data_IF_634463673804
#
_entry.id   IF_634463673804
#
_cell.length_a   1.000
_cell.length_b   1.000
_cell.length_c   1.000
_cell.angle_alpha   90.00
_cell.angle_beta   90.00
_cell.angle_gamma   90.00
#
_symmetry.space_group_name_H-M   'P 1'
#
loop_
_entity.id
_entity.type
_entity.pdbx_description
1 polymer ?
#
# COMPACT_ATOMS: atom_id res chain seq x y z
N UNK A 1 -23.18 -43.25 13.40
CA UNK A 1 -23.20 -42.61 11.68
C UNK A 1 -22.89 -41.17 11.59
N UNK A 2 -21.89 -41.08 11.68
CA UNK A 2 -21.25 -39.60 11.58
C UNK A 2 -22.12 -38.69 10.15
N UNK A 3 -23.03 -37.76 10.11
CA UNK A 3 -23.17 -37.00 9.04
C UNK A 3 -21.92 -36.13 8.25
N UNK A 4 -21.73 -37.16 7.34
CA UNK A 4 -20.91 -36.02 6.30
C UNK A 4 -21.89 -34.65 6.32
N UNK A 5 -21.77 -33.72 6.62
CA UNK A 5 -22.24 -32.47 6.15
C UNK A 5 -21.21 -31.78 4.43
N UNK A 6 -21.99 -31.76 3.29
CA UNK A 6 -21.45 -31.40 2.57
C UNK A 6 -20.76 -29.98 2.58
N UNK A 7 -19.47 -30.13 2.31
CA UNK A 7 -18.44 -29.02 2.51
C UNK A 7 -19.20 -28.02 1.54
N UNK A 8 -19.86 -26.28 2.42
CA UNK A 8 -20.55 -25.31 1.69
C UNK A 8 -18.94 -24.93 1.70
N UNK A 9 -19.33 -24.07 0.54
CA UNK A 9 -18.48 -23.09 -0.10
C UNK A 9 -18.55 -21.83 0.92
N UNK A 10 -16.89 -21.68 1.46
CA UNK A 10 -16.59 -20.56 2.82
C UNK A 10 -17.28 -19.44 2.06
N UNK A 11 -17.91 -18.83 2.15
CA UNK A 11 -18.03 -16.96 1.43
C UNK A 11 -16.51 -16.59 2.29
N UNK A 12 -16.26 -16.33 0.64
CA UNK A 12 -15.48 -15.30 0.72
C UNK A 12 -14.67 -14.31 1.52
N UNK A 13 -13.93 -14.32 1.87
CA UNK A 13 -13.29 -13.45 3.25
C UNK A 13 -13.69 -12.00 3.18
N UNK A 14 -13.91 -11.62 3.92
CA UNK A 14 -15.20 -10.07 3.77
C UNK A 14 -14.33 -9.05 4.01
N UNK A 15 -13.70 -7.89 3.05
CA UNK A 15 -12.97 -6.72 3.32
C UNK A 15 -14.18 -5.56 3.60
N UNK A 16 -13.79 -5.07 4.50
CA UNK A 16 -14.46 -3.84 4.86
C UNK A 16 -14.21 -2.55 4.53
N UNK A 17 -13.61 -2.71 4.28
CA UNK A 17 -12.62 -1.21 3.61
C UNK A 17 -12.28 -1.38 1.92
N UNK A 18 -12.53 0.29 1.60
CA UNK A 18 -11.56 0.20 0.05
C UNK A 18 -10.71 0.96 0.74
N UNK A 19 -9.53 1.30 0.46
CA UNK A 19 -8.28 2.33 0.55
C UNK A 19 -7.79 3.02 -0.42
N UNK A 20 -7.27 4.20 -0.73
CA UNK A 20 -7.24 5.16 -1.72
C UNK A 20 -5.43 5.62 -1.68
N UNK A 21 -5.21 6.04 -2.81
CA UNK A 21 -3.49 6.69 -2.47
C UNK A 21 -2.32 5.78 -3.53
N UNK A 22 -1.11 5.86 -3.10
CA UNK A 22 -0.14 5.60 -3.91
C UNK A 22 0.39 4.00 -4.30
N UNK A 23 0.59 2.97 -4.72
CA UNK A 23 0.97 1.60 -5.00
C UNK A 23 2.49 2.16 -5.43
N UNK A 24 3.30 1.36 -4.99
CA UNK A 24 4.62 1.02 -4.96
C UNK A 24 5.18 -0.31 -4.88
N UNK A 25 6.02 -0.69 -5.57
CA UNK A 25 6.47 -2.30 -5.73
C UNK A 25 6.93 -2.30 -4.60
N UNK A 26 7.09 -3.74 -3.64
CA UNK A 26 8.24 -3.82 -2.77
C UNK A 26 9.64 -3.39 -3.38
N UNK A 27 10.21 -3.35 -4.34
CA UNK A 27 11.56 -3.19 -3.97
C UNK A 27 11.69 -1.62 -4.50
N UNK A 28 10.86 -0.63 -5.08
CA UNK A 28 10.64 0.54 -4.90
C UNK A 28 10.55 1.30 -3.38
N UNK A 29 10.07 0.30 -2.77
CA UNK A 29 9.65 0.72 -1.23
C UNK A 29 11.21 0.28 -0.28
N UNK A 30 11.78 -0.96 -1.03
CA UNK A 30 12.78 -1.03 -0.29
C UNK A 30 14.13 0.25 -0.23
N UNK A 31 14.32 0.35 -1.60
CA UNK A 31 15.08 1.37 -1.98
C UNK A 31 15.24 2.38 -1.95
N UNK A 32 13.75 3.47 -1.25
CA UNK A 32 13.26 4.14 -0.96
C UNK A 32 13.65 4.64 0.06
N UNK A 33 13.49 3.64 1.39
CA UNK A 33 13.56 3.25 2.68
C UNK A 33 15.33 3.01 2.79
N UNK A 34 16.02 2.09 1.92
CA UNK A 34 17.24 2.00 2.17
C UNK A 34 18.12 3.30 2.12
N UNK A 35 17.66 4.18 1.06
CA UNK A 35 18.17 5.92 1.01
C UNK A 35 17.91 6.75 2.13
N UNK A 36 16.78 6.84 2.77
CA UNK A 36 16.82 7.56 3.92
C UNK A 36 17.15 6.82 5.33
N UNK A 37 17.26 5.20 5.04
CA UNK A 37 18.09 4.54 6.35
C UNK A 37 19.63 5.12 5.74
N UNK A 38 19.72 5.74 5.20
CA UNK A 38 21.69 5.63 4.76
C UNK A 38 22.13 4.11 4.60
N UNK A 39 21.68 3.11 4.33
CA UNK A 39 22.06 1.81 4.31
C UNK A 39 21.07 0.71 3.79
N UNK A 40 21.84 -0.49 2.39
CA UNK A 40 20.82 -1.31 2.10
C UNK A 40 19.86 -1.74 2.72
N UNK A 41 18.38 -2.19 2.63
CA UNK A 41 17.19 -3.17 3.03
C UNK A 41 17.10 -3.78 1.91
N UNK A 42 17.05 -5.04 2.54
CA UNK A 42 16.03 -6.06 2.12
C UNK A 42 14.81 -6.21 1.91
N UNK A 43 13.98 -6.58 0.58
CA UNK A 43 12.32 -6.52 0.90
C UNK A 43 12.13 -7.20 2.23
N UNK A 44 12.17 -8.54 1.93
CA UNK A 44 11.78 -9.81 2.66
C UNK A 44 12.29 -9.43 4.06
N UNK A 45 13.44 -9.14 3.96
CA UNK A 45 14.13 -9.26 5.81
C UNK A 45 13.62 -8.13 6.60
N UNK A 46 13.74 -7.02 5.84
CA UNK A 46 13.64 -6.17 6.31
C UNK A 46 12.44 -5.24 6.47
N UNK A 47 11.48 -5.75 6.20
CA UNK A 47 9.73 -5.20 5.73
C UNK A 47 9.64 -4.63 7.28
N UNK A 48 9.90 -4.82 8.46
CA UNK A 48 9.91 -3.55 9.60
C UNK A 48 10.51 -2.56 9.65
N UNK A 49 11.38 -2.76 9.07
CA UNK A 49 12.68 -1.53 9.10
C UNK A 49 11.89 -0.76 7.82
N UNK A 50 11.58 -0.90 6.93
CA UNK A 50 11.00 -0.50 5.51
C UNK A 50 9.46 0.66 6.07
N UNK A 51 8.80 -0.19 6.64
CA UNK A 51 7.35 0.52 7.21
C UNK A 51 7.77 1.31 7.83
N UNK A 52 8.49 1.22 8.86
CA UNK A 52 9.08 2.10 10.15
C UNK A 52 9.66 3.53 9.51
N UNK A 53 11.07 3.33 8.62
CA UNK A 53 11.59 4.62 8.03
C UNK A 53 10.48 5.14 7.02
N UNK A 54 9.46 4.41 6.36
CA UNK A 54 8.80 5.28 5.11
C UNK A 54 7.61 6.00 6.08
N UNK A 55 7.10 5.42 7.18
CA UNK A 55 5.53 5.55 7.80
C UNK A 55 6.05 7.01 8.49
N UNK A 56 7.33 7.45 8.76
CA UNK A 56 7.84 8.52 9.55
C UNK A 56 7.75 9.86 9.17
N UNK A 57 8.03 8.99 7.33
CA UNK A 57 8.33 10.53 6.12
C UNK A 57 7.03 10.70 5.87
N UNK A 58 5.68 9.52 5.81
CA UNK A 58 4.60 10.11 5.55
C UNK A 58 3.42 10.20 6.21
N UNK A 59 3.79 10.07 7.58
CA UNK A 59 3.33 11.10 8.69
C UNK A 59 2.94 12.44 8.60
N UNK A 60 3.68 13.04 7.92
CA UNK A 60 3.58 14.70 8.37
C UNK A 60 3.01 15.10 6.82
N UNK A 61 2.76 14.38 5.89
CA UNK A 61 1.60 14.38 4.68
C UNK A 61 0.55 14.08 4.87
N UNK A 62 -0.06 13.07 5.83
CA UNK A 62 -1.58 12.62 6.65
C UNK A 62 -1.81 11.90 6.10
N UNK A 63 -0.26 10.52 5.15
CA UNK A 63 -0.35 9.87 4.76
C UNK A 63 -0.22 8.05 5.45
N UNK A 64 -0.78 7.51 5.57
CA UNK A 64 -0.46 5.98 6.21
C UNK A 64 0.56 5.51 5.30
N UNK A 65 1.26 3.99 5.68
CA UNK A 65 1.87 3.38 4.91
C UNK A 65 2.19 1.73 5.20
N UNK A 66 1.45 1.28 4.88
CA UNK A 66 1.66 -0.37 4.18
C UNK A 66 1.40 -1.32 3.40
N UNK A 67 1.78 -2.84 3.70
CA UNK A 67 1.39 -3.39 2.44
C UNK A 67 0.29 -3.70 2.01
N UNK A 68 -0.18 -3.96 0.76
CA UNK A 68 -1.39 -4.52 0.04
C UNK A 68 -1.48 -5.54 -0.91
N UNK A 69 -2.15 -5.78 -1.04
CA UNK A 69 -2.53 -6.87 -2.26
C UNK A 69 -2.91 -8.15 -1.27
N UNK A 70 -3.32 -9.18 -2.45
CA UNK A 70 -3.75 -10.39 -1.65
C UNK A 70 -2.08 -11.49 -1.32
N UNK A 71 -1.36 -11.00 -2.55
CA UNK A 71 0.07 -11.70 -2.21
C UNK A 71 0.76 -10.69 -1.03
N UNK A 72 1.34 -11.30 -0.23
CA UNK A 72 2.16 -10.56 1.11
C UNK A 72 3.86 -10.43 0.25
N UNK A 73 4.13 -9.15 0.28
CA UNK A 73 5.14 -8.42 0.71
C UNK A 73 4.82 -8.29 -1.48
N UNK A 74 4.19 -7.79 -1.63
CA UNK A 74 4.28 -7.68 -3.27
C UNK A 74 4.49 -6.24 -3.60
N UNK A 75 3.16 -5.62 -2.58
CA UNK A 75 3.06 -4.04 -3.13
C UNK A 75 2.91 -3.46 -1.37
N UNK A 76 3.42 -2.07 -1.65
CA UNK A 76 3.25 -1.16 -0.67
C UNK A 76 2.25 -0.10 -1.23
N UNK A 77 1.15 0.51 -0.28
CA UNK A 77 0.64 1.71 -0.65
C UNK A 77 0.84 2.59 0.10
N UNK A 78 1.06 3.86 -0.19
CA UNK A 78 0.76 5.01 0.92
C UNK A 78 -0.98 5.54 0.54
N UNK A 79 -1.06 5.87 1.84
CA UNK A 79 -2.50 5.28 1.83
C UNK A 79 -3.20 6.47 2.80
N UNK A 80 -4.17 7.46 1.60
CA UNK A 80 -4.30 8.43 1.74
C UNK A 80 -5.84 8.85 2.18
N UNK A 81 -6.45 8.14 1.61
CA UNK A 81 -8.10 7.79 1.70
C UNK A 81 -8.36 6.49 1.35
N UNK A 82 -9.47 6.30 2.82
CA UNK A 82 -10.30 5.47 3.45
C UNK A 82 -11.70 5.30 3.44
N UNK A 83 -12.63 4.11 2.98
CA UNK A 83 -13.95 4.58 3.40
C UNK A 83 -14.63 3.02 3.51
N UNK A 84 -15.40 2.94 4.44
CA UNK A 84 -16.42 1.88 4.30
C UNK A 84 -16.83 0.81 2.72
N UNK A 85 -16.44 0.06 2.98
CA UNK A 85 -17.05 -1.18 1.74
C UNK A 85 -17.25 -2.37 1.93
N UNK A 86 -18.12 -3.25 1.55
CA UNK A 86 -18.62 -4.72 1.51
C UNK A 86 -17.93 -5.29 0.26
N UNK A 87 -16.87 -5.10 0.27
CA UNK A 87 -16.08 -6.37 -0.57
C UNK A 87 -16.02 -7.49 -0.19
N UNK A 88 -15.24 -8.59 -1.31
CA UNK A 88 -14.94 -9.56 -0.26
C UNK A 88 -13.42 -10.18 -1.50
N UNK A 89 -13.15 -10.88 -0.56
CA UNK A 89 -11.54 -11.94 -1.67
C UNK A 89 -12.31 -12.06 -3.07
N UNK A 90 -10.92 -11.54 -3.59
CA UNK A 90 -11.30 -12.07 -5.58
C UNK A 90 -11.83 -11.26 -6.03
N UNK A 91 -12.58 -9.95 -5.46
CA UNK A 91 -14.02 -8.82 -5.87
C UNK A 91 -13.24 -8.74 -7.18
N UNK A 92 -14.14 -8.69 -8.38
CA UNK A 92 -13.97 -7.70 -9.85
C UNK A 92 -13.33 -6.52 -9.18
N UNK A 93 -11.96 -5.93 -9.98
CA UNK A 93 -11.62 -4.84 -9.60
C UNK A 93 -12.85 -3.50 -10.38
N UNK A 94 -12.90 -3.92 -11.41
CA UNK A 94 -14.04 -3.36 -12.27
C UNK A 94 -15.38 -2.82 -11.40
N UNK A 95 -15.77 -3.60 -9.91
CA UNK A 95 -17.08 -3.12 -9.22
C UNK A 95 -16.56 -3.03 -7.96
N UNK A 96 -14.93 -2.36 -7.69
CA UNK A 96 -14.86 -1.42 -6.55
C UNK A 96 -14.83 0.03 -7.06
N UNK A 97 -15.43 0.49 -6.40
CA UNK A 97 -15.47 2.24 -6.88
C UNK A 97 -14.10 2.75 -6.53
N UNK A 98 -13.53 3.43 -7.52
CA UNK A 98 -12.31 4.56 -7.62
C UNK A 98 -12.24 5.60 -7.08
N UNK A 99 -11.35 5.85 -6.11
CA UNK A 99 -11.28 7.28 -5.78
C UNK A 99 -10.61 8.41 -6.68
N UNK A 100 -11.42 9.28 -6.51
CA UNK A 100 -10.12 10.62 -7.27
C UNK A 100 -9.39 10.74 -6.74
N UNK A 101 -8.29 11.61 -6.89
CA UNK A 101 -6.99 12.70 -6.43
C UNK A 101 -7.62 13.16 -5.62
N UNK A 102 -7.33 13.82 -4.11
CA UNK A 102 -7.56 15.19 -4.09
C UNK A 102 -6.33 16.03 -3.39
N UNK A 103 -6.65 16.93 -2.03
CA UNK A 103 -5.44 17.38 -1.95
C UNK A 103 -4.33 17.05 -1.13
N UNK A 104 -4.89 15.71 0.12
CA UNK A 104 -3.53 14.72 0.45
C UNK A 104 -2.88 13.60 -0.26
N UNK A 105 -3.48 13.11 -1.50
CA UNK A 105 -3.05 12.96 -2.73
C UNK A 105 -2.21 13.51 -2.98
N UNK A 106 -2.16 15.07 -4.05
CA UNK A 106 -1.16 15.61 -4.00
C UNK A 106 0.20 16.00 -3.29
N UNK A 107 -0.30 15.85 -2.34
CA UNK A 107 1.00 16.34 -1.31
C UNK A 107 1.65 14.93 -1.13
N UNK A 108 1.04 13.54 -0.80
CA UNK A 108 1.63 12.35 -0.87
C UNK A 108 2.47 12.07 -2.31
N UNK A 109 1.95 12.61 -3.20
CA UNK A 109 2.65 12.61 -4.47
C UNK A 109 3.72 13.33 -4.77
N UNK A 110 3.55 15.10 -4.23
CA UNK A 110 4.96 15.29 -4.13
C UNK A 110 5.90 14.84 -3.21
N UNK A 111 5.61 14.00 -2.46
CA UNK A 111 6.56 13.26 -1.09
C UNK A 111 7.20 12.32 -2.16
N UNK A 112 6.28 11.65 -2.86
CA UNK A 112 7.02 10.51 -3.75
C UNK A 112 7.98 10.89 -4.95
N UNK A 113 7.88 12.02 -5.35
CA UNK A 113 8.37 13.30 -6.39
C UNK A 113 9.70 13.79 -6.03
N UNK A 114 9.57 14.19 -4.51
CA UNK A 114 10.25 14.98 -3.99
C UNK A 114 12.09 14.30 -3.84
N UNK A 115 13.20 15.02 -4.50
CA UNK A 115 14.71 14.66 -4.10
C UNK A 115 14.78 15.87 -3.44
N UNK A 116 15.39 14.69 -2.18
CA UNK A 116 16.41 15.64 -1.12
C UNK A 116 17.41 16.33 -1.63
N UNK A 117 17.29 17.18 -1.47
CA UNK A 117 18.14 18.15 -2.35
C UNK A 117 20.38 18.30 -1.19
N UNK A 118 19.63 17.21 -0.23
CA UNK A 118 21.26 17.30 0.70
C UNK A 118 21.98 16.14 0.61
N UNK A 119 21.72 15.38 -0.37
CA UNK A 119 22.84 13.69 -1.28
C UNK A 119 22.03 13.37 -2.20
N UNK A 120 22.05 13.34 -3.59
CA UNK A 120 21.60 12.70 -4.14
C UNK A 120 20.60 12.61 -4.40
N UNK A 121 19.63 12.99 -5.15
CA UNK A 121 18.01 12.74 -5.58
C UNK A 121 17.86 11.28 -5.68
N UNK A 122 16.28 10.85 -5.32
CA UNK A 122 15.59 10.66 -6.54
C UNK A 122 13.93 9.94 -5.83
N UNK A 123 13.02 10.52 -6.40
CA UNK A 123 11.56 10.21 -6.29
C UNK A 123 11.78 9.19 -6.66
N UNK A 124 10.32 8.78 -6.16
CA UNK A 124 10.26 6.65 -6.95
C UNK A 124 9.57 7.45 -7.88
N UNK A 125 9.81 6.71 -9.33
CA UNK A 125 9.69 7.05 -10.63
C UNK A 125 7.82 6.03 -10.51
N UNK A 126 8.27 4.77 -10.21
CA UNK A 126 7.40 3.99 -10.53
C UNK A 126 6.24 3.91 -9.44
N UNK A 127 5.20 4.52 -9.41
CA UNK A 127 4.20 4.47 -8.69
C UNK A 127 2.67 4.60 -9.22
N UNK A 128 1.96 4.09 -8.98
CA UNK A 128 0.30 4.81 -9.66
C UNK A 128 -0.69 4.85 -8.56
N UNK A 129 -1.84 5.77 -9.23
CA UNK A 129 -2.51 5.80 -8.21
C UNK A 129 -3.59 4.37 -8.48
N UNK A 130 -4.26 4.13 -7.02
CA UNK A 130 -4.89 3.07 -6.80
C UNK A 130 -5.82 2.78 -6.02
N UNK A 131 -6.97 2.13 -6.18
CA UNK A 131 -7.82 1.80 -4.91
C UNK A 131 -7.73 0.28 -5.08
N UNK A 132 -7.79 -0.38 -3.36
CA UNK A 132 -7.61 -1.31 -3.14
C UNK A 132 -8.80 -1.80 -2.02
N UNK A 133 -8.43 -3.47 -1.78
CA UNK A 133 -10.29 -3.59 -0.73
C UNK A 133 -8.59 -4.51 0.33
N UNK A 134 -9.45 -3.91 1.73
CA UNK A 134 -8.92 -4.19 2.91
C UNK A 134 -9.43 -4.92 3.74
#
# INVERSE_FOLDING_TARGET
MFATFPNQPQPAPRRRYRIGGYRISSDAAAQWASKLAGRELDPMRNSPTIRKVLLEKTVPVGANFRQVGEEVGVHWMLITQGEKFDGYKDMDPAQIPQFKPGERDVRAEKLLQEEDSSSNALGIKEYEFATVLD
#
